data_IF_140530447186
#
_entry.id   IF_140530447186
#
_cell.length_a   1.000
_cell.length_b   1.000
_cell.length_c   1.000
_cell.angle_alpha   90.00
_cell.angle_beta   90.00
_cell.angle_gamma   90.00
#
_symmetry.space_group_name_H-M   'P 1'
#
loop_
_entity.id
_entity.type
_entity.pdbx_description
1 polymer ?
#
# COMPACT_ATOMS: atom_id res chain seq x y z
N UNK A 1 -34.07 -2.02 31.20
CA UNK A 1 -33.77 -3.27 31.68
C UNK A 1 -33.00 -4.21 30.64
N UNK A 2 -32.31 -3.79 29.78
CA UNK A 2 -31.72 -4.15 28.43
C UNK A 2 -29.99 -4.27 28.53
N UNK A 3 -29.52 -3.29 28.89
CA UNK A 3 -28.46 -2.73 28.90
C UNK A 3 -27.69 -3.50 29.97
N UNK A 4 -28.16 -3.94 30.81
CA UNK A 4 -26.97 -5.10 31.65
C UNK A 4 -26.77 -6.48 31.51
N UNK A 5 -27.40 -6.94 30.26
CA UNK A 5 -27.26 -8.28 29.49
C UNK A 5 -25.73 -8.12 28.53
N UNK A 6 -25.92 -6.54 27.60
CA UNK A 6 -24.96 -6.59 26.90
C UNK A 6 -23.68 -6.06 27.81
N UNK A 7 -23.67 -6.00 29.13
CA UNK A 7 -22.46 -5.95 29.70
C UNK A 7 -21.99 -7.11 30.08
N UNK A 8 -22.37 -8.44 29.83
CA UNK A 8 -22.18 -9.31 30.45
C UNK A 8 -22.08 -10.43 29.40
N UNK A 9 -22.55 -10.37 28.36
CA UNK A 9 -22.37 -10.66 27.10
C UNK A 9 -20.71 -10.37 26.41
N UNK A 10 -20.16 -9.18 26.90
CA UNK A 10 -18.79 -8.53 26.32
C UNK A 10 -17.96 -9.31 26.66
N UNK A 11 -17.38 -10.42 28.22
CA UNK A 11 -16.69 -10.69 28.01
C UNK A 11 -16.73 -12.45 27.78
N UNK A 12 -17.93 -13.17 27.20
CA UNK A 12 -18.21 -14.18 26.58
C UNK A 12 -18.03 -14.13 25.22
N UNK A 13 -17.72 -12.81 24.51
CA UNK A 13 -17.60 -12.69 22.89
C UNK A 13 -16.19 -12.81 22.92
N UNK A 14 -14.97 -12.03 23.88
CA UNK A 14 -13.73 -12.07 24.21
C UNK A 14 -13.49 -13.07 24.42
N UNK A 15 -13.29 -14.17 25.15
CA UNK A 15 -13.59 -15.02 25.75
C UNK A 15 -13.68 -16.45 24.19
N UNK A 16 -14.78 -16.17 23.68
CA UNK A 16 -15.24 -16.97 22.29
C UNK A 16 -14.23 -16.55 21.04
N UNK A 17 -13.40 -15.34 21.33
CA UNK A 17 -12.47 -14.81 19.98
C UNK A 17 -11.02 -15.19 20.78
N UNK A 18 -10.62 -15.84 21.84
CA UNK A 18 -9.58 -16.15 22.50
C UNK A 18 -9.65 -17.52 22.11
N UNK A 19 -10.31 -18.63 22.50
CA UNK A 19 -10.92 -20.01 22.04
C UNK A 19 -11.00 -20.24 20.60
N UNK A 20 -10.69 -18.96 19.83
CA UNK A 20 -10.84 -19.56 18.37
C UNK A 20 -12.23 -20.24 17.92
N UNK A 21 -13.39 -20.35 18.88
CA UNK A 21 -14.44 -21.04 18.68
C UNK A 21 -15.96 -20.35 17.90
N UNK A 22 -15.31 -19.01 17.50
CA UNK A 22 -16.43 -18.50 16.34
C UNK A 22 -15.51 -18.04 15.44
N UNK A 23 -15.88 -18.38 14.29
CA UNK A 23 -15.49 -17.98 12.60
C UNK A 23 -15.81 -17.11 12.13
N UNK A 24 -16.02 -16.12 13.36
CA UNK A 24 -16.22 -14.87 13.11
C UNK A 24 -14.86 -14.20 13.71
N UNK A 25 -14.09 -14.49 12.19
CA UNK A 25 -12.43 -13.45 12.20
C UNK A 25 -12.85 -11.89 12.76
N UNK A 26 -11.96 -12.32 13.63
CA UNK A 26 -11.45 -10.55 13.85
C UNK A 26 -10.84 -10.30 12.83
N UNK A 27 -11.35 -10.12 11.78
CA UNK A 27 -10.32 -9.48 10.80
C UNK A 27 -10.06 -8.15 11.41
N UNK A 28 -8.68 -8.19 11.89
CA UNK A 28 -8.24 -6.64 11.82
C UNK A 28 -8.16 -6.04 10.32
N UNK A 29 -8.79 -5.08 10.09
CA UNK A 29 -8.73 -4.88 8.43
C UNK A 29 -7.34 -4.87 8.23
N UNK A 30 -6.64 -5.24 7.68
CA UNK A 30 -5.51 -5.52 7.13
C UNK A 30 -5.09 -3.85 6.95
N UNK A 31 -4.26 -2.76 7.43
CA UNK A 31 -3.73 -1.94 7.71
C UNK A 31 -3.38 -1.47 5.67
N UNK A 32 -4.93 -1.40 4.98
CA UNK A 32 -4.89 -1.25 3.23
C UNK A 32 -3.32 -0.45 3.06
N UNK A 33 -2.35 -1.12 2.16
CA UNK A 33 -1.49 -0.31 1.61
C UNK A 33 -1.69 0.39 1.14
N UNK A 34 -1.27 1.69 1.08
CA UNK A 34 -1.45 2.82 0.15
C UNK A 34 -1.28 2.16 -1.56
N UNK A 35 -0.58 1.03 -1.84
CA UNK A 35 -0.59 0.38 -3.16
C UNK A 35 -1.72 -0.69 -3.29
N UNK A 36 -2.35 -0.66 -2.26
CA UNK A 36 -3.91 -1.53 -2.89
C UNK A 36 -4.59 -0.92 -4.11
N UNK A 37 -4.77 -1.34 -4.93
CA UNK A 37 -5.40 -0.94 -6.34
C UNK A 37 -4.77 0.13 -7.06
N UNK A 38 -3.49 0.26 -6.53
CA UNK A 38 -2.51 1.18 -7.55
C UNK A 38 -2.09 -0.11 -8.74
N UNK A 39 -2.22 0.36 -10.17
CA UNK A 39 -0.97 -0.48 -11.13
C UNK A 39 -0.45 0.98 -11.53
N UNK A 40 0.90 0.44 -11.33
CA UNK A 40 2.41 0.65 -12.50
C UNK A 40 1.88 1.12 -13.65
N UNK A 41 1.89 1.44 -14.80
CA UNK A 41 2.01 1.04 -15.64
C UNK A 41 3.57 1.57 -16.53
N UNK A 42 4.23 0.20 -16.93
CA UNK A 42 5.22 0.09 -17.28
C UNK A 42 6.37 -0.47 -16.58
N UNK A 43 7.45 -1.02 -17.08
CA UNK A 43 8.48 -1.70 -15.50
C UNK A 43 8.38 -0.96 -14.31
N UNK A 44 7.74 -0.98 -13.55
CA UNK A 44 7.84 0.07 -12.27
C UNK A 44 7.25 -1.01 -11.22
N UNK A 45 7.30 -0.70 -10.03
CA UNK A 45 7.03 -1.47 -8.80
C UNK A 45 6.63 -0.28 -7.54
N UNK A 46 5.07 -0.36 -6.90
CA UNK A 46 4.48 0.45 -6.16
C UNK A 46 5.46 1.12 -5.54
N UNK A 47 5.61 2.04 -4.70
CA UNK A 47 6.19 2.55 -3.21
C UNK A 47 5.73 3.77 -3.38
N UNK A 48 5.42 3.77 -1.73
CA UNK A 48 4.94 5.28 -1.08
C UNK A 48 6.11 5.79 -0.24
N UNK A 49 5.71 7.34 0.05
CA UNK A 49 6.22 8.21 0.89
C UNK A 49 5.60 8.32 2.35
N UNK A 50 6.44 8.22 2.95
CA UNK A 50 5.88 7.92 4.70
C UNK A 50 4.11 8.98 5.26
N UNK A 51 4.13 9.95 4.39
CA UNK A 51 2.88 10.89 4.41
C UNK A 51 1.56 9.82 3.81
N UNK A 52 2.28 8.69 2.72
CA UNK A 52 1.32 8.12 2.24
C UNK A 52 1.16 8.08 0.76
N UNK A 53 1.70 9.15 0.39
CA UNK A 53 1.55 9.27 -1.41
C UNK A 53 1.93 7.94 -1.58
N UNK A 54 1.83 7.99 -3.51
CA UNK A 54 2.18 6.54 -4.15
C UNK A 54 2.68 7.51 -5.04
N UNK A 55 3.83 6.60 -5.59
CA UNK A 55 4.37 7.02 -7.00
C UNK A 55 4.94 5.49 -7.34
N UNK A 56 5.36 5.21 -8.81
CA UNK A 56 5.82 4.16 -8.92
C UNK A 56 7.35 4.61 -9.36
N UNK A 57 7.96 3.24 -8.53
CA UNK A 57 9.61 3.11 -8.46
C UNK A 57 10.21 2.55 -10.25
N UNK A 58 10.49 3.43 -10.92
CA UNK A 58 10.69 2.75 -12.49
C UNK A 58 12.16 2.21 -12.08
N UNK A 59 11.95 1.20 -13.10
CA UNK A 59 13.68 0.56 -13.81
C UNK A 59 14.78 1.30 -13.68
N UNK A 60 15.60 0.94 -13.81
CA UNK A 60 16.63 1.61 -14.07
C UNK A 60 16.52 1.67 -15.61
N UNK A 61 16.85 2.63 -16.12
CA UNK A 61 16.95 3.09 -17.94
C UNK A 61 15.01 3.18 -17.99
N UNK A 62 14.01 3.65 -16.33
CA UNK A 62 12.88 4.17 -17.00
C UNK A 62 12.41 5.75 -15.80
N UNK A 63 11.93 6.10 -16.27
CA UNK A 63 10.87 7.50 -15.70
C UNK A 63 9.80 7.46 -15.52
N UNK A 64 9.09 8.82 -14.61
CA UNK A 64 8.38 8.79 -14.61
C UNK A 64 8.07 10.09 -14.73
N UNK A 65 7.15 10.85 -15.10
CA UNK A 65 6.53 12.39 -14.91
C UNK A 65 6.07 13.27 -13.31
N UNK A 66 6.40 14.30 -13.59
CA UNK A 66 6.06 14.73 -11.83
C UNK A 66 4.26 14.99 -12.35
N UNK A 67 3.81 14.83 -13.82
CA UNK A 67 2.27 14.46 -14.02
C UNK A 67 1.77 13.54 -13.89
N UNK A 68 2.34 12.50 -13.98
CA UNK A 68 1.95 10.95 -14.27
C UNK A 68 3.32 10.31 -13.44
N UNK A 69 2.89 10.05 -11.46
CA UNK A 69 3.84 9.53 -11.12
C UNK A 69 3.41 7.90 -11.20
N UNK A 70 2.69 7.63 -11.81
CA UNK A 70 1.95 6.07 -12.10
C UNK A 70 2.58 5.47 -13.33
N UNK A 71 3.03 6.18 -14.29
CA UNK A 71 3.43 5.35 -15.58
C UNK A 71 5.15 5.94 -15.45
N UNK A 72 5.65 4.53 -15.93
CA UNK A 72 7.46 4.65 -16.26
C UNK A 72 7.31 4.18 -17.72
N UNK A 73 8.33 5.34 -18.23
CA UNK A 73 8.43 5.53 -19.66
C UNK A 73 10.10 4.95 -19.98
N UNK A 74 10.42 4.03 -20.48
CA UNK A 74 11.70 3.43 -20.62
C UNK A 74 12.17 4.70 -21.50
N UNK A 75 13.86 5.30 -20.96
CA UNK A 75 14.68 5.92 -22.18
C UNK A 75 14.94 4.71 -22.63
N UNK A 76 14.98 4.74 -23.87
CA UNK A 76 15.68 4.33 -25.20
C UNK A 76 17.09 4.39 -24.78
N UNK A 77 17.94 3.43 -25.01
CA UNK A 77 19.45 3.17 -24.53
C UNK A 77 20.31 3.77 -26.02
N UNK A 78 19.26 4.93 -26.89
CA UNK A 78 19.94 5.25 -27.75
C UNK A 78 20.60 6.88 -27.66
N UNK A 79 20.24 7.04 -26.49
CA UNK A 79 20.40 8.10 -25.76
C UNK A 79 21.48 8.39 -24.82
N UNK A 80 22.92 8.35 -25.21
CA UNK A 80 24.13 8.07 -24.48
C UNK A 80 24.49 8.91 -23.54
N UNK A 81 23.62 10.58 -23.55
CA UNK A 81 23.80 11.75 -22.85
C UNK A 81 22.07 11.71 -21.34
N UNK A 82 21.73 11.08 -21.76
CA UNK A 82 20.66 11.03 -20.23
C UNK A 82 22.03 10.63 -19.22
N UNK A 83 22.42 11.99 -18.60
CA UNK A 83 23.15 12.09 -17.51
C UNK A 83 22.56 12.20 -16.25
N UNK A 84 22.88 10.25 -15.56
CA UNK A 84 22.13 9.64 -14.13
C UNK A 84 21.53 11.41 -13.39
N UNK A 85 20.66 11.95 -13.66
CA UNK A 85 19.64 12.52 -12.82
C UNK A 85 18.55 11.11 -12.31
N UNK A 86 18.88 10.21 -11.74
CA UNK A 86 18.77 9.97 -10.46
C UNK A 86 18.34 11.15 -9.45
N UNK A 87 17.53 11.90 -9.57
CA UNK A 87 16.98 12.74 -8.61
C UNK A 87 17.24 12.30 -7.20
N UNK A 88 17.89 13.27 -6.52
CA UNK A 88 17.91 12.32 -4.76
C UNK A 88 16.46 12.27 -4.51
N UNK A 89 15.74 11.31 -4.13
CA UNK A 89 14.64 11.73 -3.10
C UNK A 89 15.41 12.38 -1.62
N UNK A 90 14.30 13.02 -1.64
CA UNK A 90 14.83 14.11 -0.21
C UNK A 90 13.42 14.29 0.43
#
# INVERSE_FOLDING_TARGET
>A
MFLSLFRRLTPLAVVACALGLATATCDDPDPKTPCDGVTCHGPGTCSWTADGSVYCACAPNSHSFPDDPLTCVIDDVNDVNHEETAGPAR
#
